data_IF_602545405971
#
_entry.id   IF_602545405971
#
_cell.length_a   1.000
_cell.length_b   1.000
_cell.length_c   1.000
_cell.angle_alpha   90.00
_cell.angle_beta   90.00
_cell.angle_gamma   90.00
#
_symmetry.space_group_name_H-M   'P 1'
#
loop_
_entity.id
_entity.type
_entity.pdbx_description
1 polymer ?
#
# COMPACT_ATOMS: atom_id res chain seq x y z
N UNK A 1 26.41 46.38 37.22
CA UNK A 1 24.57 46.80 37.14
C UNK A 1 24.47 45.78 36.76
N UNK A 2 23.65 44.57 37.63
CA UNK A 2 23.21 43.53 37.01
C UNK A 2 21.93 43.60 36.41
N UNK A 3 21.16 43.73 35.35
CA UNK A 3 20.15 43.31 34.75
C UNK A 3 19.80 42.29 34.82
N UNK A 4 18.67 42.08 35.96
CA UNK A 4 17.79 40.47 36.01
C UNK A 4 17.09 40.37 34.73
N UNK A 5 17.36 38.96 34.11
CA UNK A 5 17.17 38.98 32.76
C UNK A 5 16.68 37.45 33.57
N UNK A 6 15.50 37.56 34.06
CA UNK A 6 14.37 36.46 34.41
C UNK A 6 14.04 35.09 33.23
N UNK A 7 14.84 34.04 34.50
CA UNK A 7 14.50 32.83 33.77
C UNK A 7 13.21 32.72 33.37
N UNK A 8 12.88 32.68 32.09
CA UNK A 8 11.56 31.85 31.19
C UNK A 8 11.41 30.73 31.39
N UNK A 9 9.98 30.44 31.85
CA UNK A 9 10.27 29.15 32.61
C UNK A 9 9.45 27.74 31.52
N UNK A 10 9.79 28.52 30.19
CA UNK A 10 9.82 27.32 29.31
C UNK A 10 11.05 27.05 28.45
N UNK A 11 12.55 27.42 29.24
CA UNK A 11 13.59 26.47 28.41
C UNK A 11 13.60 25.42 28.35
N UNK A 12 12.81 24.72 27.76
CA UNK A 12 12.55 23.14 27.85
C UNK A 12 13.28 22.78 26.54
N UNK A 13 14.15 23.21 25.59
CA UNK A 13 14.62 22.94 24.57
C UNK A 13 16.21 22.18 24.93
N UNK A 14 16.31 22.51 25.96
CA UNK A 14 17.82 22.10 26.93
C UNK A 14 17.58 20.48 27.21
N UNK A 15 16.30 20.09 28.04
CA UNK A 15 16.19 18.89 28.89
C UNK A 15 14.88 17.62 27.48
N UNK A 16 15.02 17.87 26.45
CA UNK A 16 14.59 17.33 25.45
C UNK A 16 15.89 16.08 25.40
N UNK A 17 16.94 16.59 25.20
CA UNK A 17 18.00 15.57 25.07
C UNK A 17 18.24 14.67 26.70
N UNK A 18 18.07 15.51 27.45
CA UNK A 18 18.23 14.55 28.68
C UNK A 18 16.33 13.66 29.44
N UNK A 19 15.32 13.79 28.76
CA UNK A 19 14.48 12.98 28.50
C UNK A 19 14.98 12.03 27.55
N UNK A 20 15.76 12.02 26.70
CA UNK A 20 15.64 10.49 26.23
C UNK A 20 16.04 9.33 27.16
N UNK A 21 14.90 8.78 27.24
CA UNK A 21 14.32 7.91 28.01
C UNK A 21 15.68 6.80 27.54
N UNK A 22 16.04 6.44 28.42
CA UNK A 22 16.81 4.91 28.85
C UNK A 22 16.06 3.72 28.46
N UNK A 23 15.20 4.00 27.15
CA UNK A 23 14.42 2.90 26.90
C UNK A 23 15.79 2.32 25.43
N UNK A 24 15.87 1.55 25.71
CA UNK A 24 16.41 0.83 24.48
C UNK A 24 15.35 0.41 23.32
N UNK A 25 15.42 0.81 22.26
CA UNK A 25 14.21 0.51 21.35
C UNK A 25 13.76 -0.88 21.64
N UNK A 26 12.57 -1.21 21.75
CA UNK A 26 12.25 -2.64 21.63
C UNK A 26 13.18 -3.66 20.47
N UNK A 27 13.20 -4.23 20.54
CA UNK A 27 13.80 -5.53 19.12
C UNK A 27 12.46 -5.20 18.38
N UNK A 28 12.90 -5.20 17.04
CA UNK A 28 11.42 -5.31 16.18
C UNK A 28 10.96 -7.00 16.28
N UNK A 29 9.64 -6.81 16.21
CA UNK A 29 8.91 -8.06 16.23
C UNK A 29 9.91 -8.64 14.74
N UNK A 30 9.84 -10.17 15.14
CA UNK A 30 10.19 -10.85 13.77
C UNK A 30 9.30 -11.30 13.23
N UNK A 31 8.55 -11.58 12.05
CA UNK A 31 7.78 -11.85 11.73
C UNK A 31 7.72 -13.23 11.70
N UNK A 32 6.10 -13.77 12.02
CA UNK A 32 6.00 -15.19 12.40
C UNK A 32 6.00 -15.76 11.39
N UNK A 33 5.70 -17.19 10.99
CA UNK A 33 6.22 -18.07 9.48
C UNK A 33 4.54 -17.38 9.46
N UNK A 34 3.41 -18.07 10.57
CA UNK A 34 1.80 -17.34 9.59
C UNK A 34 1.43 -16.49 9.11
N UNK A 35 2.22 -15.16 9.50
CA UNK A 35 2.48 -13.61 8.88
C UNK A 35 2.97 -13.81 7.68
N UNK A 36 4.30 -14.02 7.25
CA UNK A 36 4.76 -14.95 6.38
C UNK A 36 3.78 -15.55 5.53
N UNK A 37 3.25 -16.49 5.13
CA UNK A 37 2.27 -17.16 4.64
C UNK A 37 0.82 -16.38 4.20
N UNK A 38 0.98 -15.79 5.17
CA UNK A 38 -0.32 -15.02 5.00
C UNK A 38 -0.26 -13.53 3.91
N UNK A 39 1.08 -13.34 4.09
CA UNK A 39 1.61 -12.07 2.88
C UNK A 39 1.81 -12.65 1.87
N UNK A 40 2.18 -13.56 1.52
CA UNK A 40 2.60 -14.81 0.41
C UNK A 40 1.22 -14.99 -0.58
N UNK A 41 0.50 -15.65 0.77
CA UNK A 41 -1.08 -15.85 0.05
C UNK A 41 -1.74 -14.78 -0.34
N UNK A 42 -1.59 -13.69 0.15
CA UNK A 42 -2.86 -12.72 -0.20
C UNK A 42 -1.74 -12.01 -1.48
N UNK A 43 -0.46 -11.70 -1.68
CA UNK A 43 0.27 -11.34 -3.05
C UNK A 43 -0.11 -12.64 -4.35
N UNK A 44 -0.04 -13.83 -4.03
CA UNK A 44 -0.47 -14.66 -4.72
C UNK A 44 -1.67 -14.55 -5.25
N UNK A 45 -2.49 -14.19 -4.35
CA UNK A 45 -4.33 -13.87 -4.67
C UNK A 45 -4.13 -12.84 -5.64
N UNK A 46 -4.01 -11.85 -5.64
CA UNK A 46 -3.84 -10.57 -6.28
C UNK A 46 -3.23 -10.74 -7.26
N UNK A 47 -2.00 -11.82 -7.87
CA UNK A 47 -1.25 -11.36 -8.74
C UNK A 47 -2.15 -12.72 -10.07
N UNK A 48 -2.52 -13.50 -9.36
CA UNK A 48 -3.40 -14.70 -10.08
C UNK A 48 -4.33 -14.20 -10.42
N UNK A 49 -5.76 -12.89 -9.90
CA UNK A 49 -6.90 -12.17 -10.02
C UNK A 49 -6.20 -11.45 -11.18
N UNK A 50 -5.07 -10.74 -11.55
CA UNK A 50 -4.27 -9.80 -12.45
C UNK A 50 -4.20 -11.07 -13.77
N UNK A 51 -3.68 -11.95 -13.75
CA UNK A 51 -3.07 -12.45 -14.75
C UNK A 51 -4.36 -12.98 -15.06
N UNK A 52 -5.20 -13.29 -14.35
CA UNK A 52 -6.75 -14.48 -14.77
C UNK A 52 -7.30 -13.23 -15.60
N UNK A 53 -7.61 -11.58 -15.35
CA UNK A 53 -8.08 -10.93 -15.34
C UNK A 53 -7.53 -10.31 -17.48
N UNK A 54 -6.51 -10.52 -17.41
CA UNK A 54 -5.46 -10.13 -18.54
C UNK A 54 -5.95 -11.47 -19.63
N UNK A 55 -6.10 -12.59 -18.85
CA UNK A 55 -6.07 -13.77 -19.76
C UNK A 55 -7.44 -13.94 -20.60
N UNK A 56 -8.37 -13.30 -19.94
CA UNK A 56 -9.72 -13.55 -20.44
C UNK A 56 -9.66 -11.76 -21.13
N UNK A 57 -9.28 -10.83 -20.47
CA UNK A 57 -9.49 -9.46 -21.17
C UNK A 57 -9.01 -9.08 -22.40
N UNK A 58 -7.98 -9.54 -22.60
CA UNK A 58 -7.24 -9.47 -24.28
C UNK A 58 -7.78 -10.17 -24.92
N UNK A 59 -8.33 -11.36 -24.91
CA UNK A 59 -9.22 -12.42 -26.33
C UNK A 59 -10.65 -11.27 -26.43
N UNK A 60 -11.15 -10.85 -25.42
CA UNK A 60 -12.41 -9.66 -25.15
C UNK A 60 -12.07 -8.71 -26.52
N UNK A 61 -10.93 -8.33 -26.40
CA UNK A 61 -10.47 -6.49 -27.11
C UNK A 61 -9.96 -6.97 -28.49
N UNK A 62 -9.64 -8.41 -28.80
CA UNK A 62 -9.69 -8.79 -30.18
C UNK A 62 -10.60 -8.44 -30.98
N UNK A 63 -10.82 -7.27 -32.23
CA UNK A 63 -11.43 -6.48 -33.40
C UNK A 63 -11.87 -7.52 -33.82
N UNK A 64 -11.22 -8.73 -34.16
CA UNK A 64 -11.51 -9.60 -35.04
C UNK A 64 -13.22 -10.92 -34.50
N UNK A 65 -12.71 -11.16 -33.24
CA UNK A 65 -13.46 -11.63 -32.11
C UNK A 65 -14.49 -10.91 -31.98
N UNK A 66 -14.51 -9.69 -31.73
CA UNK A 66 -15.85 -8.82 -31.89
C UNK A 66 -16.30 -8.43 -32.66
N UNK A 67 -15.98 -8.86 -33.63
CA UNK A 67 -16.84 -8.22 -35.47
C UNK A 67 -17.56 -9.72 -35.51
N UNK A 68 -16.93 -11.11 -35.25
CA UNK A 68 -17.64 -12.54 -35.21
C UNK A 68 -18.67 -12.27 -34.31
N UNK A 69 -18.50 -11.69 -33.00
CA UNK A 69 -19.66 -11.81 -31.99
C UNK A 69 -20.74 -10.66 -32.23
N UNK A 70 -20.11 -9.93 -33.32
CA UNK A 70 -21.47 -8.72 -33.46
C UNK A 70 -22.16 -9.04 -34.98
N UNK A 71 -22.10 -10.12 -35.54
CA UNK A 71 -22.20 -11.05 -36.78
C UNK A 71 -24.05 -10.05 -37.22
N UNK A 72 -24.98 -9.73 -38.00
CA UNK A 72 -25.83 -9.40 -39.00
C UNK A 72 -26.44 -9.42 -38.30
N UNK A 73 -26.90 -8.95 -37.00
CA UNK A 73 -27.79 -8.95 -36.18
C UNK A 73 -28.35 -7.33 -36.56
N UNK A 74 -27.71 -6.22 -36.17
CA UNK A 74 -28.07 -5.22 -36.22
C UNK A 74 -28.46 -4.47 -37.74
N UNK A 75 -28.24 -5.05 -38.99
CA UNK A 75 -28.95 -4.88 -40.43
C UNK A 75 -30.54 -5.41 -40.83
N UNK A 76 -31.04 -6.49 -39.66
CA UNK A 76 -32.50 -6.91 -40.16
C UNK A 76 -33.18 -6.42 -39.39
N UNK A 77 -33.30 -5.05 -39.24
CA UNK A 77 -34.44 -4.75 -38.78
C UNK A 77 -34.76 -2.95 -39.48
N UNK A 78 -35.00 -3.00 -40.46
CA UNK A 78 -35.65 -2.05 -41.73
C UNK A 78 -36.17 -2.69 -42.73
#
# INVERSE_FOLDING_TARGET
MFRRGESVPFAFLADADRFRSNVTPPPRAQRTNAEKAGSALFGLTVVAGLVGSLVLGVPALDPERQAQRHGPAAAESR
#
